data_IF_292784891101
#
_entry.id   IF_292784891101
#
_cell.length_a   1.000
_cell.length_b   1.000
_cell.length_c   1.000
_cell.angle_alpha   90.00
_cell.angle_beta   90.00
_cell.angle_gamma   90.00
#
_symmetry.space_group_name_H-M   'P 1'
#
loop_
_entity.id
_entity.type
_entity.pdbx_description
1 polymer ?
#
# COMPACT_ATOMS: atom_id res chain seq x y z
N UNK A 1 4.62 3.22 -18.78
CA UNK A 1 5.91 3.15 -17.91
C UNK A 1 7.26 3.25 -17.76
N UNK A 2 7.83 2.02 -18.75
CA UNK A 2 9.38 2.14 -18.77
C UNK A 2 10.37 3.56 -19.11
N UNK A 3 9.12 3.81 -20.26
CA UNK A 3 10.17 5.55 -20.57
C UNK A 3 10.15 6.48 -19.41
N UNK A 4 8.58 6.56 -18.48
CA UNK A 4 8.88 7.33 -17.41
C UNK A 4 9.79 7.25 -16.51
N UNK A 5 10.21 5.80 -16.19
CA UNK A 5 11.37 5.14 -15.56
C UNK A 5 12.53 5.85 -15.78
N UNK A 6 12.87 5.18 -17.05
CA UNK A 6 14.14 5.92 -17.98
C UNK A 6 13.93 7.20 -17.28
N UNK A 7 13.29 8.39 -17.65
CA UNK A 7 13.56 9.81 -18.11
C UNK A 7 13.73 10.18 -16.40
N UNK A 8 12.67 9.64 -15.46
CA UNK A 8 12.63 10.74 -14.38
C UNK A 8 13.37 9.75 -13.06
N UNK A 9 13.60 8.82 -13.25
CA UNK A 9 14.59 7.72 -11.93
C UNK A 9 16.24 8.27 -11.97
N UNK A 10 16.52 7.90 -11.16
CA UNK A 10 18.02 7.49 -11.19
C UNK A 10 18.24 6.14 -10.87
N UNK A 11 19.65 6.15 -11.07
CA UNK A 11 20.01 4.06 -10.80
C UNK A 11 20.14 4.14 -9.65
N UNK A 12 19.69 2.93 -9.02
CA UNK A 12 18.40 2.12 -9.35
C UNK A 12 17.13 2.91 -9.52
N UNK A 13 16.33 2.34 -9.59
CA UNK A 13 14.88 2.74 -9.91
C UNK A 13 13.89 1.57 -9.04
N UNK A 14 13.19 2.20 -8.48
CA UNK A 14 12.61 1.16 -7.63
C UNK A 14 10.93 1.26 -7.79
N UNK A 15 10.45 0.31 -8.56
CA UNK A 15 9.11 0.14 -8.76
C UNK A 15 8.04 -1.19 -7.37
N UNK A 16 7.29 -0.30 -6.79
CA UNK A 16 6.08 -1.24 -6.37
C UNK A 16 4.77 -1.35 -6.91
N UNK A 17 4.73 -2.49 -7.12
CA UNK A 17 3.47 -3.34 -7.38
C UNK A 17 2.54 -3.51 -5.69
N UNK A 18 1.79 -3.36 -5.83
CA UNK A 18 0.41 -3.58 -5.07
C UNK A 18 -0.59 -4.42 -5.19
N UNK A 19 -0.33 -5.18 -6.55
CA UNK A 19 -1.41 -5.59 -7.60
C UNK A 19 -0.96 -7.07 -8.09
N UNK A 20 -1.22 -8.81 -7.87
CA UNK A 20 -1.30 -9.57 -8.78
C UNK A 20 -1.72 -8.75 -10.32
N UNK A 21 -0.76 -9.73 -11.14
CA UNK A 21 -1.63 -9.54 -13.04
C UNK A 21 -2.97 -10.10 -12.55
N UNK A 22 -3.68 -10.86 -11.78
CA UNK A 22 -4.85 -11.35 -11.91
C UNK A 22 -5.67 -11.55 -10.64
N UNK A 23 -6.41 -11.02 -10.21
CA UNK A 23 -7.31 -11.59 -8.65
C UNK A 23 -8.96 -11.53 -9.15
N UNK A 24 -8.77 -12.67 -8.58
CA UNK A 24 -10.31 -13.19 -8.29
C UNK A 24 -10.76 -13.85 -9.90
N UNK A 25 -9.71 -13.85 -10.60
CA UNK A 25 -10.22 -14.35 -12.13
C UNK A 25 -10.42 -13.02 -13.56
N UNK A 26 -10.28 -11.91 -12.59
CA UNK A 26 -10.49 -10.93 -13.50
C UNK A 26 -8.54 -10.66 -13.92
N UNK A 27 -8.73 -9.58 -15.02
CA UNK A 27 -6.97 -8.75 -14.73
C UNK A 27 -6.85 -7.69 -14.08
N UNK A 28 -5.94 -7.41 -13.78
CA UNK A 28 -5.93 -6.44 -12.96
C UNK A 28 -4.53 -5.14 -13.69
N UNK A 29 -3.45 -6.06 -14.09
CA UNK A 29 -2.38 -5.25 -14.71
C UNK A 29 -1.70 -6.30 -15.39
N UNK A 30 -1.26 -5.70 -16.34
CA UNK A 30 -0.83 -6.60 -17.87
C UNK A 30 0.82 -6.71 -17.19
N UNK A 31 1.38 -8.41 -17.19
CA UNK A 31 2.44 -8.18 -17.07
C UNK A 31 3.89 -7.63 -17.88
N UNK A 32 4.43 -6.08 -17.36
CA UNK A 32 4.91 -5.33 -18.10
C UNK A 32 6.67 -5.46 -17.73
N UNK A 33 6.76 -6.72 -16.77
CA UNK A 33 7.95 -7.03 -16.50
C UNK A 33 8.85 -8.91 -16.88
N UNK A 34 9.67 -8.32 -16.83
CA UNK A 34 9.90 -10.36 -17.32
C UNK A 34 9.60 -11.21 -15.65
N UNK A 35 8.57 -12.33 -15.92
CA UNK A 35 8.07 -12.81 -14.75
C UNK A 35 8.92 -13.97 -14.76
N UNK A 36 9.68 -14.39 -15.07
CA UNK A 36 10.33 -16.42 -14.57
C UNK A 36 11.62 -16.04 -15.12
N UNK A 37 12.63 -16.59 -14.78
CA UNK A 37 13.94 -16.21 -14.83
C UNK A 37 14.43 -17.94 -15.63
N UNK A 38 12.99 -19.05 -16.29
CA UNK A 38 13.29 -19.28 -17.31
C UNK A 38 12.95 -18.43 -18.84
N UNK A 39 12.52 -17.60 -18.53
CA UNK A 39 12.11 -16.33 -19.53
C UNK A 39 12.37 -15.10 -19.04
N UNK A 40 14.14 -14.80 -18.91
CA UNK A 40 14.71 -13.28 -18.51
C UNK A 40 14.66 -12.28 -19.14
N UNK A 41 14.26 -12.39 -20.90
CA UNK A 41 14.20 -11.57 -21.40
C UNK A 41 13.24 -10.65 -22.19
N UNK A 42 12.82 -9.34 -21.84
CA UNK A 42 11.62 -8.75 -22.36
C UNK A 42 12.05 -7.24 -23.34
N UNK A 43 11.74 -7.34 -24.39
CA UNK A 43 12.08 -6.31 -25.45
C UNK A 43 11.47 -5.21 -25.39
N UNK A 44 11.46 -4.19 -24.97
CA UNK A 44 10.31 -3.13 -24.95
C UNK A 44 10.10 -2.07 -26.06
N UNK A 45 9.15 -1.60 -26.76
CA UNK A 45 8.72 -1.08 -27.76
C UNK A 45 9.33 -1.25 -29.16
N UNK A 46 9.28 -3.23 -29.15
CA UNK A 46 10.35 -3.47 -30.08
C UNK A 46 9.83 -3.05 -31.54
N UNK A 47 8.68 -2.23 -32.19
CA UNK A 47 8.33 -1.93 -33.18
C UNK A 47 8.93 -0.42 -33.60
N UNK A 48 8.83 0.44 -32.03
CA UNK A 48 9.07 1.74 -32.35
C UNK A 48 7.63 2.43 -32.49
N UNK A 49 6.87 1.60 -32.04
CA UNK A 49 4.80 2.10 -31.88
C UNK A 49 4.97 3.28 -32.05
N UNK A 50 5.20 4.37 -31.10
CA UNK A 50 5.59 5.71 -30.89
C UNK A 50 6.51 7.17 -31.71
N UNK A 51 7.05 5.85 -33.02
CA UNK A 51 8.04 6.51 -33.43
C UNK A 51 9.18 7.77 -32.49
N UNK A 52 9.81 6.97 -31.49
CA UNK A 52 10.22 7.91 -30.65
C UNK A 52 12.19 7.28 -30.40
N UNK A 53 12.07 6.19 -30.76
CA UNK A 53 13.01 5.11 -30.91
C UNK A 53 13.36 4.70 -29.19
N UNK A 54 12.46 5.18 -28.67
CA UNK A 54 12.60 4.28 -26.72
C UNK A 54 11.94 2.88 -27.29
N UNK A 55 13.28 2.02 -27.54
CA UNK A 55 13.64 0.54 -27.84
C UNK A 55 14.71 -0.14 -26.21
N UNK A 56 14.34 -0.90 -25.63
CA UNK A 56 14.92 -0.92 -24.52
C UNK A 56 14.73 -2.74 -24.59
N UNK A 57 15.98 -3.21 -24.04
CA UNK A 57 15.69 -4.57 -23.27
C UNK A 57 15.36 -4.44 -21.71
N UNK A 58 14.55 -5.67 -21.27
CA UNK A 58 14.58 -5.99 -20.01
C UNK A 58 15.59 -7.25 -19.39
N UNK A 59 16.51 -7.76 -18.82
CA UNK A 59 17.16 -9.02 -18.31
C UNK A 59 16.69 -9.16 -16.93
N UNK A 60 16.33 -9.80 -16.29
CA UNK A 60 15.69 -10.48 -15.39
C UNK A 60 16.62 -11.01 -14.87
N UNK A 61 17.83 -10.44 -13.91
CA UNK A 61 19.15 -10.95 -12.92
C UNK A 61 18.97 -12.02 -11.77
N UNK A 62 18.08 -11.47 -11.42
CA UNK A 62 17.43 -12.13 -9.74
C UNK A 62 16.03 -12.28 -9.13
N UNK A 63 15.59 -13.31 -8.94
CA UNK A 63 14.38 -13.40 -8.44
C UNK A 63 14.12 -14.05 -7.23
N UNK A 64 13.77 -13.56 -6.14
CA UNK A 64 13.97 -14.24 -4.96
C UNK A 64 12.69 -13.85 -3.65
N UNK A 65 11.66 -14.70 -3.52
CA UNK A 65 10.69 -14.41 -2.42
C UNK A 65 11.10 -13.69 -0.88
N UNK A 66 10.90 -12.50 -0.36
CA UNK A 66 11.12 -12.15 0.35
C UNK A 66 10.03 -12.64 2.15
N UNK A 67 10.27 -13.34 2.63
CA UNK A 67 9.22 -13.64 3.35
C UNK A 67 8.68 -12.90 4.80
N UNK A 68 9.71 -12.52 4.95
CA UNK A 68 9.18 -10.92 5.93
C UNK A 68 8.32 -10.02 5.32
N UNK A 69 8.68 -9.89 4.25
CA UNK A 69 8.00 -8.53 3.38
C UNK A 69 6.92 -9.29 2.85
N UNK A 70 6.80 -10.61 2.62
CA UNK A 70 5.70 -11.42 1.59
C UNK A 70 5.71 -11.27 0.30
N UNK A 71 7.04 -10.64 -0.18
CA UNK A 71 7.28 -9.86 -1.72
C UNK A 71 8.08 -10.71 -2.76
N UNK A 72 7.75 -10.77 -3.28
CA UNK A 72 8.55 -11.07 -4.37
C UNK A 72 9.67 -9.67 -5.24
N UNK A 73 11.08 -10.21 -5.23
CA UNK A 73 11.64 -9.32 -5.33
C UNK A 73 12.30 -9.74 -6.37
N UNK A 74 12.16 -8.95 -7.90
CA UNK A 74 13.13 -8.65 -9.09
C UNK A 74 14.12 -7.46 -8.91
N UNK A 75 15.35 -8.11 -9.56
CA UNK A 75 16.37 -7.13 -9.83
C UNK A 75 16.31 -7.28 -11.48
N UNK A 76 16.43 -6.37 -12.52
CA UNK A 76 15.95 -6.81 -13.43
C UNK A 76 17.33 -5.28 -14.22
N UNK A 77 17.86 -5.57 -15.31
CA UNK A 77 18.59 -4.96 -16.32
C UNK A 77 18.03 -4.29 -17.25
N UNK A 78 17.59 -2.97 -16.95
CA UNK A 78 17.02 -2.19 -18.55
C UNK A 78 18.21 -1.55 -19.11
N UNK A 79 18.66 -2.17 -20.35
CA UNK A 79 19.67 -1.65 -21.32
C UNK A 79 19.04 -0.60 -22.74
N UNK A 80 19.49 0.38 -23.29
CA UNK A 80 19.07 0.76 -24.33
C UNK A 80 19.77 0.00 -25.49
N UNK A 81 18.83 0.32 -26.67
CA UNK A 81 19.23 -0.97 -27.79
C UNK A 81 20.19 -0.80 -28.56
N UNK A 82 21.12 -0.06 -28.39
CA UNK A 82 22.21 0.66 -28.45
C UNK A 82 23.49 -0.31 -27.67
N UNK A 83 23.04 -0.23 -26.62
CA UNK A 83 23.85 -1.17 -25.83
C UNK A 83 24.72 -0.20 -24.57
N UNK A 84 24.43 1.45 -24.74
CA UNK A 84 25.48 2.05 -23.82
C UNK A 84 25.33 2.66 -22.75
N UNK A 85 23.80 2.57 -22.51
CA UNK A 85 23.29 2.78 -21.10
C UNK A 85 22.68 1.63 -20.67
N UNK A 86 22.86 1.20 -19.31
CA UNK A 86 22.23 0.63 -18.65
C UNK A 86 21.43 1.36 -17.15
N UNK A 87 20.49 0.48 -16.60
CA UNK A 87 19.30 1.08 -15.66
C UNK A 87 19.60 -0.26 -14.80
N UNK A 88 19.63 0.07 -13.56
CA UNK A 88 19.46 -1.21 -12.42
C UNK A 88 18.05 -0.72 -12.12
N UNK A 89 16.90 -2.04 -11.78
CA UNK A 89 15.43 -1.51 -11.93
C UNK A 89 15.37 -2.77 -10.77
N UNK A 90 14.73 -2.53 -9.47
CA UNK A 90 14.24 -3.36 -7.76
C UNK A 90 12.57 -3.23 -8.55
N UNK A 91 12.24 -3.98 -8.99
CA UNK A 91 10.20 -4.84 -9.39
C UNK A 91 10.30 -5.29 -7.54
N UNK A 92 9.16 -5.32 -7.05
CA UNK A 92 8.41 -5.62 -5.91
C UNK A 92 7.47 -5.58 -5.77
N UNK A 93 6.67 -7.26 -5.84
CA UNK A 93 5.67 -7.49 -6.27
C UNK A 93 5.09 -7.66 -4.79
N UNK A 94 3.98 -7.16 -4.16
CA UNK A 94 3.07 -7.55 -3.23
C UNK A 94 2.07 -7.64 -3.00
N UNK A 95 1.45 -9.19 -3.47
CA UNK A 95 0.29 -9.93 -3.30
C UNK A 95 -0.25 -10.12 -2.14
N UNK A 96 -0.42 -9.47 -0.99
CA UNK A 96 -0.84 -9.59 0.16
C UNK A 96 -2.14 -8.67 0.74
N UNK A 97 -2.46 -8.05 -0.24
CA UNK A 97 -3.32 -6.76 -0.84
C UNK A 97 -4.19 -7.21 -1.26
N UNK A 98 -5.46 -7.65 -1.08
CA UNK A 98 -6.83 -7.41 -1.49
C UNK A 98 -7.38 -6.43 -1.89
N UNK A 99 -8.12 -6.32 -3.33
CA UNK A 99 -8.66 -5.29 -3.19
C UNK A 99 -9.82 -4.32 -2.75
N UNK A 100 -9.68 -3.33 -2.70
CA UNK A 100 -10.94 -2.47 -1.39
C UNK A 100 -10.77 -2.61 -0.22
N UNK A 101 -9.77 -3.65 0.29
CA UNK A 101 -9.42 -3.57 1.41
C UNK A 101 -8.19 -3.25 1.89
N UNK A 102 -7.46 -3.33 3.58
CA UNK A 102 -6.44 -3.11 4.01
C UNK A 102 -5.58 -4.25 4.72
N UNK A 103 -4.41 -4.72 4.55
CA UNK A 103 -3.89 -5.34 5.11
C UNK A 103 -4.18 -5.57 6.22
N UNK A 104 -4.21 -7.03 6.75
CA UNK A 104 -4.40 -7.64 8.17
C UNK A 104 -3.78 -8.90 8.86
N UNK A 105 -3.01 -8.52 10.09
CA UNK A 105 -2.55 -9.55 10.28
C UNK A 105 -0.93 -9.59 10.09
N UNK A 106 -0.29 -10.45 9.44
CA UNK A 106 1.10 -10.54 9.17
C UNK A 106 1.03 -10.21 7.43
N UNK A 107 0.25 -9.98 7.03
CA UNK A 107 -0.03 -8.85 5.67
C UNK A 107 0.38 -7.51 5.77
N UNK A 108 0.08 -7.12 7.42
CA UNK A 108 0.12 -5.82 7.90
C UNK A 108 1.85 -5.69 8.19
N UNK A 109 1.79 -6.28 8.78
CA UNK A 109 3.28 -6.26 8.85
C UNK A 109 4.54 -6.24 7.78
N UNK A 110 4.26 -7.11 6.78
CA UNK A 110 5.01 -7.02 5.55
C UNK A 110 4.75 -6.09 4.97
N UNK A 111 3.60 -5.36 5.18
CA UNK A 111 3.69 -4.27 4.19
C UNK A 111 4.51 -2.70 4.74
N UNK A 112 4.30 -2.96 6.25
CA UNK A 112 5.41 -2.11 6.27
C UNK A 112 7.17 -2.13 5.90
N UNK A 113 6.98 -3.59 6.28
CA UNK A 113 8.67 -4.55 5.93
C UNK A 113 9.04 -4.04 4.23
N UNK A 114 7.70 -3.99 3.71
CA UNK A 114 7.72 -3.47 2.15
C UNK A 114 8.54 -2.16 1.85
N UNK A 115 7.58 -1.18 2.50
CA UNK A 115 8.24 0.00 2.75
C UNK A 115 9.76 0.41 3.36
N UNK A 116 10.02 -0.38 4.09
CA UNK A 116 11.48 -0.55 4.81
C UNK A 116 12.34 -0.85 3.35
N UNK A 117 12.13 -1.76 2.56
CA UNK A 117 13.22 -2.38 1.74
C UNK A 117 12.70 -1.79 0.56
N UNK A 118 11.49 -0.81 0.08
CA UNK A 118 11.97 0.40 -1.15
C UNK A 118 12.35 0.93 -1.06
N UNK A 119 12.81 1.56 0.67
CA UNK A 119 13.04 2.98 0.64
C UNK A 119 14.94 2.33 0.76
N UNK A 120 15.73 1.35 1.08
CA UNK A 120 16.43 0.61 0.91
C UNK A 120 17.07 0.92 -0.52
N UNK A 121 15.83 0.37 -0.92
CA UNK A 121 16.50 -0.08 -2.51
C UNK A 121 16.83 0.64 -3.35
N UNK A 122 16.08 1.72 -2.98
CA UNK A 122 15.85 2.86 -3.51
C UNK A 122 17.78 4.19 -3.32
N UNK A 123 18.11 3.85 -2.76
CA UNK A 123 19.41 4.54 -2.31
C UNK A 123 19.16 5.96 -1.72
N UNK A 124 18.94 6.89 -2.87
CA UNK A 124 18.11 8.13 -2.77
C UNK A 124 16.96 8.80 -2.86
N UNK A 125 16.50 8.13 -1.40
CA UNK A 125 14.97 9.15 -1.13
C UNK A 125 14.59 10.35 -1.39
N UNK A 126 15.38 11.16 -1.53
CA UNK A 126 14.75 12.73 -1.00
C UNK A 126 14.99 13.31 -3.05
N UNK A 127 16.27 12.97 -3.78
CA UNK A 127 15.61 12.80 -5.12
C UNK A 127 15.05 11.73 -6.25
N UNK A 128 15.62 10.48 -5.91
CA UNK A 128 14.59 9.26 -6.79
C UNK A 128 13.50 8.86 -6.16
N UNK A 129 12.43 9.64 -6.89
CA UNK A 129 11.15 8.93 -6.94
C UNK A 129 10.87 7.88 -6.97
N UNK A 130 10.34 6.78 -5.84
CA UNK A 130 9.73 5.56 -6.01
C UNK A 130 8.39 5.37 -6.42
N UNK A 131 8.58 4.62 -7.42
CA UNK A 131 6.80 4.71 -8.75
C UNK A 131 5.77 3.48 -7.80
N UNK A 132 4.84 3.56 -7.39
CA UNK A 132 3.98 3.01 -6.50
C UNK A 132 2.91 2.58 -7.45
N UNK A 133 2.43 1.56 -7.43
CA UNK A 133 1.25 1.15 -8.66
C UNK A 133 0.26 0.18 -7.99
N UNK A 134 -1.22 -0.19 -8.42
CA UNK A 134 -1.99 -1.07 -8.04
C UNK A 134 -2.85 -1.25 -9.02
N UNK A 135 -3.89 -1.92 -9.51
CA UNK A 135 -4.62 -1.81 -10.38
C UNK A 135 -5.20 -0.50 -11.33
N UNK A 136 -5.74 0.46 -10.56
CA UNK A 136 -6.39 2.02 -10.54
C UNK A 136 -5.49 3.15 -10.08
N UNK A 137 -4.18 2.64 -9.69
CA UNK A 137 -3.40 3.36 -8.82
C UNK A 137 -3.94 4.45 -8.14
N UNK A 138 -4.47 4.39 -7.34
CA UNK A 138 -5.74 5.41 -6.32
C UNK A 138 -5.85 5.06 -4.85
N UNK A 139 -6.52 3.19 -4.57
CA UNK A 139 -6.89 2.96 -3.59
C UNK A 139 -5.34 2.69 -2.66
N UNK A 140 -4.58 1.05 -3.18
CA UNK A 140 -3.73 0.70 -2.66
C UNK A 140 -2.41 1.59 -2.86
N UNK A 141 -2.07 2.08 -4.15
CA UNK A 141 -1.37 3.03 -3.79
C UNK A 141 -0.84 4.02 -3.27
N UNK A 142 -2.40 4.80 -2.79
CA UNK A 142 -3.04 6.02 -2.01
C UNK A 142 -2.49 5.78 -0.87
N UNK A 143 -2.74 4.66 0.09
CA UNK A 143 -2.74 4.08 1.15
C UNK A 143 -1.55 3.79 1.07
N UNK A 144 -0.42 3.11 0.53
CA UNK A 144 1.01 2.93 0.69
C UNK A 144 1.43 4.53 0.77
N UNK A 145 1.57 5.32 -0.42
CA UNK A 145 2.06 6.54 -0.37
C UNK A 145 1.65 7.19 0.89
N UNK A 146 0.61 7.74 1.41
CA UNK A 146 0.33 7.95 2.72
C UNK A 146 0.92 7.91 4.15
N UNK A 147 0.94 6.35 4.05
CA UNK A 147 1.56 5.26 5.03
C UNK A 147 3.19 5.83 4.63
N UNK A 148 3.44 5.70 3.90
CA UNK A 148 5.52 5.85 4.00
C UNK A 148 5.72 7.53 4.09
N UNK A 149 4.96 8.05 3.75
CA UNK A 149 5.02 9.60 4.38
C UNK A 149 4.70 10.10 5.52
N UNK A 150 3.76 9.71 6.58
CA UNK A 150 3.26 9.44 8.08
C UNK A 150 4.56 9.02 8.58
N UNK A 151 4.80 7.84 8.10
CA UNK A 151 6.11 6.96 9.03
C UNK A 151 7.53 7.60 9.23
N UNK A 152 7.51 8.07 7.75
CA UNK A 152 8.78 9.11 7.85
C UNK A 152 8.34 10.37 9.01
N UNK A 153 7.28 11.22 8.76
CA UNK A 153 7.12 11.75 9.27
C UNK A 153 7.48 11.97 11.42
N UNK A 154 7.23 10.35 11.07
CA UNK A 154 6.64 9.95 12.26
C UNK A 154 8.47 9.40 12.95
N UNK A 155 9.20 9.38 11.99
CA UNK A 155 10.76 8.61 12.59
C UNK A 155 11.73 10.09 12.80
N UNK A 156 11.55 11.05 12.09
CA UNK A 156 12.07 12.73 12.11
C UNK A 156 11.65 13.29 13.33
N UNK A 157 10.16 12.54 14.08
CA UNK A 157 9.74 13.58 15.43
C UNK A 157 9.04 14.97 14.17
N UNK A 158 8.61 14.86 13.69
CA UNK A 158 7.49 16.10 12.89
C UNK A 158 6.41 16.12 13.42
N UNK A 159 5.85 15.13 13.78
CA UNK A 159 4.05 14.70 14.27
C UNK A 159 4.39 14.76 15.39
N UNK A 160 5.80 15.14 16.61
CA UNK A 160 5.62 15.28 17.76
C UNK A 160 5.29 16.52 18.06
N UNK A 161 5.31 17.69 17.31
CA UNK A 161 4.83 19.29 17.90
C UNK A 161 3.93 19.19 16.44
N UNK A 162 2.79 18.31 16.67
CA UNK A 162 1.20 18.88 15.71
C UNK A 162 0.47 19.16 16.95
N UNK A 163 -0.40 20.46 16.67
CA UNK A 163 -0.96 20.92 17.27
C UNK A 163 -1.92 19.81 18.05
N UNK A 164 -2.64 19.78 18.68
CA UNK A 164 -3.69 18.88 19.23
C UNK A 164 -5.05 18.61 18.31
N UNK A 165 -5.29 19.30 17.83
CA UNK A 165 -6.09 19.90 16.87
C UNK A 165 -5.93 19.52 15.38
N UNK A 166 -4.54 19.61 14.73
CA UNK A 166 -4.36 18.84 13.87
C UNK A 166 -4.22 17.37 13.82
N UNK A 167 -4.62 16.96 12.22
CA UNK A 167 -4.44 15.81 11.46
C UNK A 167 -3.90 15.64 10.48
N UNK A 168 -2.74 15.09 10.94
CA UNK A 168 -1.73 14.64 9.62
C UNK A 168 -1.61 13.69 8.83
N UNK A 169 -2.95 13.07 9.12
CA UNK A 169 -3.33 11.56 8.31
C UNK A 169 -4.71 12.49 7.02
N UNK A 170 -4.99 12.94 7.64
CA UNK A 170 -6.39 13.92 6.62
C UNK A 170 -4.97 14.69 5.93
N UNK A 171 -4.85 15.51 6.38
CA UNK A 171 -3.99 16.45 6.08
C UNK A 171 -3.04 15.85 4.62
N UNK A 172 -2.45 14.75 5.33
CA UNK A 172 -1.41 14.31 3.43
C UNK A 172 -2.35 13.48 2.93
N UNK A 173 -3.40 12.93 2.59
CA UNK A 173 -4.69 12.32 2.30
C UNK A 173 -4.84 13.69 1.29
N UNK A 174 -5.04 14.88 1.49
CA UNK A 174 -5.56 16.00 0.89
C UNK A 174 -4.65 16.41 0.03
N UNK A 175 -3.78 16.32 0.41
CA UNK A 175 -2.36 16.96 -0.43
C UNK A 175 -2.17 16.03 -1.18
N UNK A 176 -2.20 14.58 -1.62
CA UNK A 176 -2.64 13.53 -2.51
C UNK A 176 -3.74 13.60 -3.11
N UNK A 177 -4.57 14.12 -2.71
CA UNK A 177 -5.90 14.12 -3.75
C UNK A 177 -5.86 15.38 -4.65
N UNK A 178 -5.43 15.97 -4.10
CA UNK A 178 -4.92 17.74 -4.59
C UNK A 178 -4.09 17.26 -6.03
N UNK A 179 -3.31 16.18 -5.87
CA UNK A 179 -2.51 15.53 -7.43
C UNK A 179 -3.56 14.26 -8.12
N UNK A 180 -4.16 13.65 -7.39
CA UNK A 180 -4.71 12.76 -8.19
C UNK A 180 -6.32 12.71 -7.03
N UNK A 181 -6.82 12.68 -8.08
CA UNK A 181 -8.00 12.48 -7.22
C UNK A 181 -8.62 11.14 -6.54
N UNK A 182 -9.02 10.89 -5.62
CA UNK A 182 -9.79 9.13 -5.25
C UNK A 182 -8.35 8.53 -4.85
N UNK A 183 -7.32 9.07 -4.16
CA UNK A 183 -6.46 8.99 -3.48
C UNK A 183 -6.63 8.37 -2.04
N UNK A 184 -6.40 7.22 -1.08
CA UNK A 184 -7.37 6.47 -0.41
C UNK A 184 -8.42 6.33 -0.79
N UNK A 185 -8.97 5.48 -1.54
CA UNK A 185 -10.28 5.26 -2.17
C UNK A 185 -12.02 4.38 -0.80
N UNK A 186 -10.97 3.67 0.49
CA UNK A 186 -11.71 2.55 0.48
C UNK A 186 -11.79 3.33 2.50
N UNK A 187 -13.07 3.13 2.51
CA UNK A 187 -13.07 3.70 4.57
C UNK A 187 -12.09 3.18 5.08
N UNK A 188 -11.85 1.36 4.91
CA UNK A 188 -10.79 0.62 5.85
C UNK A 188 -9.50 1.16 5.60
N UNK A 189 -9.24 1.33 3.90
CA UNK A 189 -8.15 2.24 4.01
C UNK A 189 -7.42 3.34 4.93
N UNK A 190 -8.55 4.46 4.65
CA UNK A 190 -8.59 5.50 5.66
C UNK A 190 -7.96 4.88 7.15
N UNK A 191 -8.86 3.89 8.04
CA UNK A 191 -8.90 3.73 9.10
C UNK A 191 -7.57 3.07 9.15
N UNK A 192 -7.27 2.20 8.59
CA UNK A 192 -5.83 1.37 8.63
C UNK A 192 -4.74 2.35 8.83
N UNK A 193 -4.68 3.56 8.10
CA UNK A 193 -3.78 4.94 8.55
C UNK A 193 -3.20 5.36 9.78
N UNK A 194 -4.86 5.02 10.39
CA UNK A 194 -4.78 6.05 11.85
C UNK A 194 -4.05 4.82 12.83
N UNK A 195 -4.53 3.38 12.55
CA UNK A 195 -4.59 2.23 13.12
C UNK A 195 -2.88 2.13 13.69
N UNK A 196 -2.78 2.01 12.27
CA UNK A 196 -0.84 1.81 11.91
C UNK A 196 -0.08 2.74 12.45
N UNK A 197 -0.02 4.05 12.28
CA UNK A 197 0.63 5.31 12.77
C UNK A 197 0.36 5.74 14.32
N UNK A 198 -0.77 5.29 14.86
CA UNK A 198 -1.34 4.98 16.24
C UNK A 198 -0.24 3.81 16.88
N UNK A 199 -0.07 3.07 16.48
CA UNK A 199 0.87 2.12 16.91
C UNK A 199 2.06 1.55 16.65
N UNK A 200 2.35 2.57 15.85
CA UNK A 200 3.79 2.99 15.53
C UNK A 200 4.31 4.15 16.32
N UNK A 201 3.67 4.87 16.55
CA UNK A 201 3.97 6.18 17.29
C UNK A 201 3.59 5.74 19.06
N UNK A 202 2.95 4.57 19.51
CA UNK A 202 2.79 4.03 20.82
C UNK A 202 3.98 3.22 21.05
N UNK A 203 4.43 2.32 20.05
CA UNK A 203 5.49 1.73 20.54
C UNK A 203 6.94 2.60 20.27
N UNK A 204 6.84 3.37 20.00
CA UNK A 204 8.02 4.65 19.60
C UNK A 204 8.09 5.17 21.35
N UNK A 205 6.83 5.78 21.61
CA UNK A 205 7.04 6.21 22.87
C UNK A 205 7.56 5.22 24.25
N UNK A 206 6.89 4.13 23.97
CA UNK A 206 7.20 3.21 25.07
C UNK A 206 8.74 2.81 25.05
N UNK A 207 8.97 2.45 23.76
CA UNK A 207 10.81 2.82 23.86
C UNK A 207 11.48 3.24 24.26
N UNK A 208 10.82 4.90 24.15
CA UNK A 208 12.02 6.38 24.70
C UNK A 208 11.14 6.12 26.24
N UNK A 209 9.76 6.22 26.87
CA UNK A 209 9.47 5.85 28.23
C UNK A 209 9.13 4.73 29.25
N UNK A 210 10.03 4.47 29.08
CA UNK A 210 10.33 2.61 29.67
C UNK A 210 9.82 2.93 30.97
N UNK A 211 10.20 3.22 31.95
CA UNK A 211 9.71 3.46 33.07
C UNK A 211 7.94 3.86 33.25
N UNK A 212 7.94 5.21 33.12
CA UNK A 212 6.64 5.99 32.54
C UNK A 212 5.45 4.70 32.07
N UNK A 213 5.63 3.99 30.55
CA UNK A 213 4.76 2.96 30.46
C UNK A 213 4.54 2.41 31.49
N UNK A 214 5.49 1.84 32.04
CA UNK A 214 5.43 0.49 33.40
C UNK A 214 4.43 1.34 34.31
N UNK A 215 4.72 2.46 34.86
CA UNK A 215 3.37 3.21 36.04
C UNK A 215 2.11 3.37 35.39
N UNK A 216 2.01 3.60 34.05
CA UNK A 216 0.53 3.49 33.53
C UNK A 216 0.26 2.61 32.79
N UNK A 217 0.33 1.70 33.23
CA UNK A 217 0.36 0.28 33.33
C UNK A 217 0.21 -0.28 31.85
N UNK A 218 0.85 0.39 30.65
CA UNK A 218 0.84 0.60 28.93
C UNK A 218 1.69 -0.53 28.50
N UNK A 219 1.36 -1.51 28.39
CA UNK A 219 2.29 -2.69 27.96
C UNK A 219 2.67 -2.58 26.64
N UNK A 220 3.53 -3.22 25.90
CA UNK A 220 3.82 -3.55 24.51
C UNK A 220 2.95 -4.33 24.03
N UNK A 221 2.10 -4.59 23.54
CA UNK A 221 1.36 -5.83 22.80
C UNK A 221 1.88 -5.90 21.38
N UNK A 222 2.67 -6.79 21.22
CA UNK A 222 3.21 -6.97 20.07
C UNK A 222 2.29 -7.22 19.28
N UNK A 223 2.69 -6.67 17.85
CA UNK A 223 1.56 -6.49 16.43
C UNK A 223 1.65 -8.31 16.42
N UNK A 224 0.01 -9.17 16.47
CA UNK A 224 -0.13 -10.02 16.71
C UNK A 224 0.05 -10.96 15.48
N UNK A 225 1.05 -11.75 15.93
CA UNK A 225 1.45 -12.87 15.54
C UNK A 225 0.87 -14.08 15.98
N UNK A 226 0.29 -14.53 14.76
CA UNK A 226 -0.35 -15.74 14.69
C UNK A 226 -1.77 -15.99 15.64
N UNK A 227 -2.85 -16.37 14.70
CA UNK A 227 -4.26 -16.71 14.68
C UNK A 227 -4.56 -17.42 15.58
N UNK A 228 -5.07 -16.70 16.69
CA UNK A 228 -6.10 -16.69 18.09
C UNK A 228 -7.23 -15.47 17.59
N UNK A 229 -8.59 -15.98 17.61
CA UNK A 229 -9.71 -15.22 17.70
C UNK A 229 -9.74 -14.19 19.04
N UNK A 230 -9.84 -13.13 19.28
CA UNK A 230 -10.26 -12.63 20.61
C UNK A 230 -11.15 -13.12 20.89
N UNK A 231 -11.10 -13.35 22.20
CA UNK A 231 -12.08 -14.20 23.30
C UNK A 231 -12.45 -12.68 24.03
N UNK A 232 -13.78 -12.77 23.59
CA UNK A 232 -14.72 -11.59 23.98
C UNK A 232 -15.10 -12.59 25.69
N UNK A 233 -14.90 -11.72 25.93
CA UNK A 233 -14.77 -11.84 27.70
C UNK A 233 -16.06 -11.13 27.98
N UNK A 234 -17.52 -12.39 28.10
CA UNK A 234 -18.25 -12.48 28.20
C UNK A 234 -18.77 -11.68 29.42
N UNK A 235 -18.87 -10.73 29.59
CA UNK A 235 -19.89 -9.93 30.75
C UNK A 235 -21.17 -10.60 30.90
N UNK A 236 -20.91 -10.93 32.45
CA UNK A 236 -22.63 -12.17 32.85
C UNK A 236 -23.15 -10.65 33.50
N UNK A 237 -24.17 -10.56 32.24
CA UNK A 237 -25.62 -9.73 33.16
C UNK A 237 -26.14 -11.04 33.44
N UNK A 238 -27.14 -10.20 35.06
CA UNK A 238 -27.54 -10.93 35.69
C UNK A 238 -29.33 -11.01 34.78
N UNK A 239 -29.57 -12.14 35.12
CA UNK A 239 -30.78 -12.95 34.74
C UNK A 239 -32.14 -12.39 35.31
N UNK A 240 -33.03 -12.33 34.35
CA UNK A 240 -33.78 -11.51 34.26
C UNK A 240 -34.86 -12.39 33.05
N UNK A 241 -36.00 -13.16 33.80
CA UNK A 241 -36.48 -14.42 32.87
C UNK A 241 -37.96 -13.34 31.78
N UNK A 242 -37.13 -13.38 30.40
CA UNK A 242 -38.57 -13.91 30.18
C UNK A 242 -38.32 -14.41 28.38
N UNK A 243 -39.13 -15.63 28.43
CA UNK A 243 -38.50 -16.28 26.65
C UNK A 243 -38.53 -15.12 25.37
N UNK A 244 -37.79 -14.91 24.62
CA UNK A 244 -38.26 -15.30 23.24
C UNK A 244 -37.15 -14.91 22.59
N UNK A 245 -36.01 -15.76 21.92
CA UNK A 245 -35.39 -15.67 21.08
C UNK A 245 -35.40 -15.28 19.75
N UNK A 246 -35.51 -14.14 18.96
CA UNK A 246 -35.38 -13.78 17.72
C UNK A 246 -33.77 -13.57 17.44
N UNK A 247 -33.25 -14.48 16.13
CA UNK A 247 -31.85 -14.20 15.95
C UNK A 247 -31.82 -13.03 15.29
N UNK A 248 -30.36 -12.26 15.74
CA UNK A 248 -30.28 -11.19 14.94
C UNK A 248 -29.32 -11.49 13.86
N UNK A 249 -30.07 -11.37 12.45
CA UNK A 249 -29.14 -11.99 11.20
C UNK A 249 -28.19 -10.69 11.38
N UNK A 250 -26.76 -11.57 10.81
CA UNK A 250 -25.71 -10.91 10.26
C UNK A 250 -26.26 -9.95 8.97
N UNK A 251 -25.86 -8.78 9.11
CA UNK A 251 -26.10 -7.46 8.00
C UNK A 251 -24.85 -7.41 7.95
N UNK A 252 -24.01 -8.11 7.00
CA UNK A 252 -22.83 -7.32 6.33
C UNK A 252 -22.69 -8.23 4.91
N UNK A 253 -23.81 -8.82 4.27
CA UNK A 253 -23.32 -9.82 3.35
C UNK A 253 -24.47 -9.49 2.26
N UNK A 254 -24.88 -8.60 2.21
CA UNK A 254 -25.69 -7.91 1.05
C UNK A 254 -25.11 -7.32 -0.82
N UNK A 255 -24.98 -7.74 -1.58
CA UNK A 255 -24.10 -7.96 -2.73
C UNK A 255 -25.15 -6.48 -3.18
N UNK A 256 -26.58 -6.81 -3.31
CA UNK A 256 -27.47 -5.47 -3.80
C UNK A 256 -27.18 -4.01 -2.96
N UNK A 257 -26.85 -4.26 -1.94
CA UNK A 257 -26.14 -2.80 -0.99
C UNK A 257 -24.80 -2.03 -1.46
N UNK A 258 -23.98 -3.51 -1.56
CA UNK A 258 -22.64 -3.18 -1.94
C UNK A 258 -22.90 -2.22 -3.08
N UNK A 259 -23.48 -2.84 -4.10
CA UNK A 259 -23.61 -2.12 -5.59
C UNK A 259 -24.21 -1.11 -5.00
N UNK A 260 -25.26 -0.89 -4.55
CA UNK A 260 -25.39 0.47 -4.23
C UNK A 260 -24.73 1.70 -3.72
N UNK A 261 -24.08 1.47 -2.78
CA UNK A 261 -22.76 2.10 -2.58
C UNK A 261 -21.84 2.66 -3.59
N UNK A 262 -21.56 1.50 -4.60
CA UNK A 262 -20.74 1.81 -5.47
C UNK A 262 -21.29 2.69 -6.64
N UNK A 263 -22.43 2.56 -6.80
CA UNK A 263 -23.70 3.91 -7.53
C UNK A 263 -23.67 4.76 -7.10
N UNK A 264 -23.52 4.76 -5.56
CA UNK A 264 -23.71 6.27 -5.16
C UNK A 264 -22.49 7.53 -4.54
N UNK A 265 -21.34 6.39 -4.60
CA UNK A 265 -19.91 6.44 -4.96
C UNK A 265 -19.61 7.40 -6.49
N UNK A 266 -19.94 6.81 -7.29
CA UNK A 266 -20.05 6.95 -8.76
C UNK A 266 -20.71 7.93 -9.34
N UNK A 267 -21.88 8.35 -8.64
CA UNK A 267 -23.35 9.86 -8.96
C UNK A 267 -21.99 11.16 -7.96
N UNK A 268 -21.46 10.69 -7.15
CA UNK A 268 -20.71 12.15 -6.17
C UNK A 268 -19.79 12.47 -7.53
N UNK A 269 -18.72 11.42 -8.32
CA UNK A 269 -17.89 12.15 -9.11
C UNK A 269 -18.38 12.67 -9.99
N UNK A 270 -19.25 12.07 -10.68
CA UNK A 270 -20.15 12.77 -11.87
C UNK A 270 -20.71 14.15 -11.71
N UNK A 271 -21.55 14.50 -10.21
CA UNK A 271 -21.54 16.16 -9.93
C UNK A 271 -20.52 16.94 -9.83
N UNK A 272 -19.45 16.26 -9.41
CA UNK A 272 -18.28 17.27 -9.40
C UNK A 272 -17.76 18.09 -10.41
N UNK A 273 -17.95 17.27 -12.03
CA UNK A 273 -17.46 17.59 -13.52
C UNK A 273 -18.30 18.62 -13.88
N UNK A 274 -19.51 18.49 -13.41
CA UNK A 274 -20.14 19.31 -14.00
C UNK A 274 -20.79 20.79 -13.29
N UNK A 275 -20.29 21.25 -12.22
CA UNK A 275 -19.90 22.52 -11.62
C UNK A 275 -19.04 23.72 -12.29
N UNK A 276 -17.67 23.13 -13.03
CA UNK A 276 -17.12 24.38 -13.93
C UNK A 276 -17.63 24.90 -15.03
N UNK A 277 -18.52 25.21 -15.25
CA UNK A 277 -18.61 26.24 -16.71
C UNK A 277 -18.98 27.72 -16.36
#
# INVERSE_FOLDING_TARGET
MWRMIWKENQDPAVVVMLTQTHETGREKCYPYYPVSPSEPDMRINEHDEFEDSFIHNLHLTSLHHDDDARTEVREIDMTADDGNESRKIWHLLFAGWPDFSAPEGADRAALLKLIEISRDKNGDNATNPRIVHCSAGIGRSGTFIALDWLLQELEEGTLDDAPDDADPVSEVIVKLRDQRAGMVQAKNQFLFLYDTLRERWRSRWIAAHPAEAAELGIVHTPAASDGGEPALKRQKSMAGDDGTLHPVSDAVSDPDALAALEAELMDADMTYESGKT
#
